data_IF_579319835284
#
_entry.id   IF_579319835284
#
_cell.length_a   1.000
_cell.length_b   1.000
_cell.length_c   1.000
_cell.angle_alpha   90.00
_cell.angle_beta   90.00
_cell.angle_gamma   90.00
#
_symmetry.space_group_name_H-M   'P 1'
#
loop_
_entity.id
_entity.type
_entity.pdbx_description
1 polymer ?
#
# COMPACT_ATOMS: atom_id res chain seq x y z
N UNK A 1 -77.03 44.82 -18.34
CA UNK A 1 -75.39 44.93 -18.92
C UNK A 1 -75.22 44.94 -20.28
N UNK A 2 -74.86 46.03 -21.42
CA UNK A 2 -74.83 45.81 -22.29
C UNK A 2 -74.65 45.17 -23.63
N UNK A 3 -74.99 43.91 -24.34
CA UNK A 3 -74.22 43.08 -25.60
C UNK A 3 -72.93 43.20 -26.01
N UNK A 4 -72.84 44.63 -25.87
CA UNK A 4 -70.96 45.53 -26.40
C UNK A 4 -70.23 44.80 -25.43
N UNK A 5 -70.47 45.00 -23.91
CA UNK A 5 -69.53 44.39 -22.88
C UNK A 5 -69.07 42.83 -22.82
N UNK A 6 -69.80 42.30 -23.47
CA UNK A 6 -70.06 40.49 -23.70
C UNK A 6 -68.86 40.45 -24.80
N UNK A 7 -68.89 41.25 -25.92
CA UNK A 7 -68.59 40.95 -26.82
C UNK A 7 -66.67 41.70 -26.66
N UNK A 8 -66.60 42.25 -25.85
CA UNK A 8 -64.88 42.62 -25.39
C UNK A 8 -64.44 42.04 -24.44
N UNK A 9 -65.52 41.81 -23.95
CA UNK A 9 -64.76 40.59 -22.44
C UNK A 9 -64.48 39.12 -23.25
N UNK A 10 -65.13 38.46 -24.10
CA UNK A 10 -64.70 37.47 -24.79
C UNK A 10 -62.95 36.80 -24.82
N UNK A 11 -62.44 37.80 -25.76
CA UNK A 11 -60.93 37.54 -25.94
C UNK A 11 -60.17 37.33 -24.64
N UNK A 12 -60.54 38.61 -23.72
CA UNK A 12 -59.82 38.49 -22.44
C UNK A 12 -59.99 37.17 -21.47
N UNK A 13 -61.37 36.81 -21.34
CA UNK A 13 -61.54 35.59 -20.85
C UNK A 13 -60.59 34.27 -21.76
N UNK A 14 -60.71 34.27 -22.82
CA UNK A 14 -59.67 33.25 -23.54
C UNK A 14 -58.43 33.14 -23.33
N UNK A 15 -57.60 34.78 -23.15
CA UNK A 15 -56.62 34.67 -23.04
C UNK A 15 -56.54 34.10 -21.83
N UNK A 16 -56.99 34.74 -20.51
CA UNK A 16 -56.80 34.24 -19.51
C UNK A 16 -57.03 32.63 -19.26
N UNK A 17 -57.72 32.27 -19.47
CA UNK A 17 -57.74 30.28 -20.08
C UNK A 17 -56.67 29.95 -20.34
N UNK A 18 -56.46 30.39 -21.82
CA UNK A 18 -54.72 30.24 -22.44
C UNK A 18 -53.17 30.25 -21.12
N UNK A 19 -53.49 31.20 -20.64
CA UNK A 19 -52.05 31.99 -19.97
C UNK A 19 -52.60 30.77 -18.52
N UNK A 20 -53.56 30.84 -17.73
CA UNK A 20 -53.98 29.34 -17.00
C UNK A 20 -53.69 28.11 -17.54
N UNK A 21 -53.95 27.91 -18.29
CA UNK A 21 -53.34 26.39 -18.90
C UNK A 21 -52.33 26.25 -19.22
N UNK A 22 -51.14 26.87 -19.85
CA UNK A 22 -49.87 26.94 -19.61
C UNK A 22 -49.24 26.83 -18.47
N UNK A 23 -49.70 27.97 -17.41
CA UNK A 23 -48.75 28.05 -16.00
C UNK A 23 -49.45 26.59 -15.43
N UNK A 24 -50.16 26.14 -15.43
CA UNK A 24 -50.63 25.03 -15.02
C UNK A 24 -49.64 23.56 -15.35
N UNK A 25 -49.74 23.51 -17.16
CA UNK A 25 -48.81 23.03 -17.83
C UNK A 25 -47.38 23.15 -17.30
N UNK A 26 -47.21 24.24 -16.92
CA UNK A 26 -45.69 24.72 -16.69
C UNK A 26 -44.80 24.49 -15.09
N UNK A 27 -46.34 24.09 -13.85
CA UNK A 27 -46.44 23.86 -12.72
C UNK A 27 -45.87 23.03 -12.46
N UNK A 28 -46.76 21.18 -13.47
CA UNK A 28 -47.19 20.19 -13.56
C UNK A 28 -46.04 19.35 -13.93
N UNK A 29 -44.96 20.20 -15.24
CA UNK A 29 -43.72 19.99 -15.53
C UNK A 29 -42.57 20.35 -14.75
N UNK A 30 -42.76 21.55 -14.25
CA UNK A 30 -41.36 21.52 -12.86
C UNK A 30 -41.35 20.52 -11.75
N UNK A 31 -42.81 19.69 -11.19
CA UNK A 31 -43.22 18.91 -10.10
C UNK A 31 -42.93 17.51 -10.45
N UNK A 32 -43.39 17.29 -11.87
CA UNK A 32 -42.59 15.96 -12.74
C UNK A 32 -41.14 15.76 -13.06
N UNK A 33 -40.79 16.84 -13.42
CA UNK A 33 -38.76 17.52 -13.24
C UNK A 33 -38.47 17.11 -11.94
N UNK A 34 -39.06 17.59 -10.58
CA UNK A 34 -38.30 17.73 -9.61
C UNK A 34 -38.47 16.11 -9.19
N UNK A 35 -39.79 15.70 -9.55
CA UNK A 35 -39.77 14.03 -9.36
C UNK A 35 -38.52 12.64 -9.77
N UNK A 36 -38.51 13.00 -10.92
CA UNK A 36 -37.40 12.45 -12.37
C UNK A 36 -35.97 13.01 -11.81
N UNK A 37 -35.80 13.88 -11.26
CA UNK A 37 -33.92 13.85 -10.41
C UNK A 37 -34.47 13.38 -9.34
N UNK A 38 -34.96 12.86 -8.64
CA UNK A 38 -35.36 12.59 -7.55
C UNK A 38 -34.99 10.84 -7.36
N UNK A 39 -35.66 10.30 -8.56
CA UNK A 39 -36.00 8.70 -8.77
C UNK A 39 -35.16 8.16 -9.79
N UNK A 40 -34.44 9.07 -11.16
CA UNK A 40 -33.57 8.67 -11.99
C UNK A 40 -32.35 9.22 -12.01
N UNK A 41 -31.04 8.20 -11.61
CA UNK A 41 -29.54 8.91 -11.55
C UNK A 41 -29.37 9.61 -13.08
N UNK A 42 -29.43 9.59 -13.96
CA UNK A 42 -29.44 9.82 -15.39
C UNK A 42 -30.31 11.41 -15.68
N UNK A 43 -30.87 11.50 -15.33
CA UNK A 43 -31.67 12.71 -15.28
C UNK A 43 -31.01 13.74 -14.16
N UNK A 44 -30.90 13.52 -13.48
CA UNK A 44 -29.92 13.89 -12.04
C UNK A 44 -28.67 14.25 -13.01
N UNK A 45 -27.92 13.33 -13.55
CA UNK A 45 -26.65 13.63 -13.64
C UNK A 45 -26.64 15.13 -15.00
N UNK A 46 -27.82 14.63 -15.86
CA UNK A 46 -27.67 15.37 -17.27
C UNK A 46 -28.28 17.27 -16.82
N UNK A 47 -29.02 16.86 -15.63
CA UNK A 47 -29.00 18.44 -15.01
C UNK A 47 -27.73 19.15 -14.18
N UNK A 48 -27.41 17.98 -13.91
CA UNK A 48 -26.46 18.45 -13.12
C UNK A 48 -24.79 19.24 -14.10
N UNK A 49 -25.09 18.63 -15.16
CA UNK A 49 -23.84 18.69 -16.43
C UNK A 49 -24.83 20.15 -17.05
N UNK A 50 -25.94 20.17 -17.57
CA UNK A 50 -26.03 21.49 -18.14
C UNK A 50 -26.34 22.55 -16.96
N UNK A 51 -26.26 22.40 -15.38
CA UNK A 51 -25.84 23.74 -14.83
C UNK A 51 -24.20 23.73 -14.80
N UNK A 52 -23.98 23.09 -14.42
CA UNK A 52 -22.10 23.43 -14.61
C UNK A 52 -21.54 24.01 -15.83
N UNK A 53 -22.36 23.61 -16.87
CA UNK A 53 -21.82 24.20 -17.87
C UNK A 53 -22.35 25.68 -18.01
N UNK A 54 -23.61 26.13 -17.47
CA UNK A 54 -23.60 27.88 -16.91
C UNK A 54 -22.89 28.20 -16.13
N UNK A 55 -22.10 27.53 -15.15
CA UNK A 55 -21.26 28.27 -13.99
C UNK A 55 -21.90 28.34 -12.78
N UNK A 56 -22.71 27.19 -12.37
CA UNK A 56 -23.74 27.32 -11.39
C UNK A 56 -23.40 25.88 -10.66
N UNK A 57 -22.23 26.15 -9.83
CA UNK A 57 -21.18 24.81 -9.08
C UNK A 57 -22.64 24.55 -8.45
N UNK A 58 -23.38 23.36 -8.77
CA UNK A 58 -23.90 22.82 -7.63
C UNK A 58 -23.13 21.68 -6.72
N UNK A 59 -23.91 21.31 -5.54
CA UNK A 59 -23.06 20.45 -5.16
C UNK A 59 -22.93 19.35 -4.87
N UNK A 60 -23.73 18.82 -5.77
CA UNK A 60 -23.26 17.50 -6.96
C UNK A 60 -22.22 17.29 -7.56
N UNK A 61 -22.08 18.65 -8.06
CA UNK A 61 -21.01 18.96 -9.12
C UNK A 61 -19.81 18.84 -8.19
N UNK A 62 -19.26 19.38 -7.44
CA UNK A 62 -18.64 19.49 -5.94
C UNK A 62 -18.50 18.33 -5.74
N UNK A 63 -19.08 17.36 -5.03
CA UNK A 63 -18.95 16.18 -4.82
C UNK A 63 -18.64 14.75 -5.80
N UNK A 64 -18.60 15.17 -6.81
CA UNK A 64 -18.40 14.24 -8.17
C UNK A 64 -17.21 14.82 -8.95
N UNK A 65 -16.78 16.22 -8.41
CA UNK A 65 -15.33 16.53 -8.60
C UNK A 65 -14.38 15.85 -7.34
N UNK A 66 -14.63 16.02 -6.45
CA UNK A 66 -14.03 15.51 -5.01
C UNK A 66 -14.08 14.06 -5.25
N UNK A 67 -14.94 13.06 -5.43
CA UNK A 67 -14.72 11.86 -5.88
C UNK A 67 -13.65 11.74 -6.66
N UNK A 68 -13.75 12.09 -8.10
CA UNK A 68 -12.93 11.93 -9.06
C UNK A 68 -11.19 12.11 -8.53
N UNK A 69 -10.92 13.67 -8.34
CA UNK A 69 -10.04 14.07 -7.30
C UNK A 69 -9.42 12.99 -6.19
N UNK A 70 -10.13 12.36 -5.55
CA UNK A 70 -9.73 10.94 -4.56
C UNK A 70 -9.65 9.97 -5.36
N UNK A 71 -10.03 9.68 -6.45
CA UNK A 71 -9.82 8.27 -7.55
C UNK A 71 -8.48 8.28 -7.82
N UNK A 72 -8.24 9.46 -8.47
CA UNK A 72 -6.86 9.81 -9.20
C UNK A 72 -5.51 9.80 -8.12
N UNK A 73 -5.94 10.66 -7.20
CA UNK A 73 -5.18 10.22 -5.71
C UNK A 73 -4.81 8.75 -5.32
N UNK A 74 -5.52 7.72 -5.15
CA UNK A 74 -5.77 6.81 -5.08
C UNK A 74 -5.13 5.77 -5.63
N UNK A 75 -5.41 6.15 -7.08
CA UNK A 75 -5.03 5.22 -8.13
C UNK A 75 -3.24 5.59 -8.60
N UNK A 76 -2.74 7.44 -7.88
CA UNK A 76 -1.39 7.85 -8.33
C UNK A 76 -0.68 6.82 -7.18
N UNK A 77 -0.86 6.50 -5.90
CA UNK A 77 -0.65 6.26 -4.47
C UNK A 77 -0.46 4.92 -4.51
N UNK A 78 -1.56 4.16 -5.22
CA UNK A 78 -1.86 2.93 -5.75
C UNK A 78 -0.33 2.28 -6.79
N UNK A 79 -0.16 3.24 -7.89
CA UNK A 79 0.61 3.09 -8.61
C UNK A 79 2.52 2.69 -8.17
N UNK A 80 2.42 4.09 -7.45
CA UNK A 80 4.08 4.09 -6.90
C UNK A 80 4.00 3.41 -5.90
N UNK A 81 3.26 2.49 -5.14
CA UNK A 81 3.36 1.58 -4.09
C UNK A 81 3.32 0.20 -5.06
N UNK A 82 3.21 0.03 -6.15
CA UNK A 82 3.46 -1.19 -6.37
C UNK A 82 4.70 -1.10 -7.53
N UNK A 83 4.61 0.21 -8.04
CA UNK A 83 6.23 0.19 -8.77
C UNK A 83 7.59 0.01 -7.17
N UNK A 84 7.13 0.56 -6.53
CA UNK A 84 8.61 0.18 -5.26
C UNK A 84 8.49 -0.87 -4.92
N UNK A 85 7.40 -1.76 -4.81
CA UNK A 85 7.24 -3.01 -3.96
C UNK A 85 7.74 -3.99 -5.54
N UNK A 86 7.57 -3.57 -6.65
CA UNK A 86 7.70 -4.97 -8.10
C UNK A 86 9.64 -4.44 -8.20
N UNK A 87 10.27 -3.53 -7.74
CA UNK A 87 11.17 -2.75 -8.19
C UNK A 87 12.18 -3.37 -6.61
N UNK A 88 11.92 -3.88 -5.66
CA UNK A 88 12.12 -4.51 -4.40
C UNK A 88 12.07 -6.42 -4.73
N UNK A 89 11.11 -7.06 -5.10
CA UNK A 89 10.86 -8.06 -5.43
C UNK A 89 11.99 -8.74 -6.25
N UNK A 90 12.28 -7.55 -7.65
CA UNK A 90 12.92 -7.86 -8.58
C UNK A 90 14.66 -8.02 -8.30
N UNK A 91 14.81 -6.95 -7.04
CA UNK A 91 16.12 -6.73 -6.79
C UNK A 91 16.39 -8.29 -5.82
N UNK A 92 15.40 -8.49 -4.96
CA UNK A 92 15.32 -9.93 -3.99
C UNK A 92 15.87 -11.07 -5.03
N UNK A 93 15.00 -11.38 -6.25
CA UNK A 93 14.94 -12.19 -7.08
C UNK A 93 16.42 -12.29 -7.57
N UNK A 94 16.83 -10.87 -8.29
CA UNK A 94 18.24 -11.07 -8.50
C UNK A 94 19.32 -11.73 -7.11
N UNK A 95 19.49 -10.94 -6.42
CA UNK A 95 19.89 -11.53 -5.31
C UNK A 95 20.19 -13.01 -4.92
N UNK A 96 18.90 -13.20 -5.03
CA UNK A 96 18.62 -15.07 -4.60
C UNK A 96 19.60 -15.60 -5.53
N UNK A 97 18.93 -15.34 -6.82
CA UNK A 97 19.71 -16.12 -8.12
C UNK A 97 21.31 -16.14 -7.78
N UNK A 98 21.74 -14.83 -7.87
CA UNK A 98 23.41 -14.60 -7.62
C UNK A 98 24.36 -15.30 -6.05
N UNK A 99 23.24 -15.59 -4.96
CA UNK A 99 23.57 -16.03 -3.92
C UNK A 99 24.10 -17.33 -4.33
N UNK A 100 23.12 -18.33 -5.06
CA UNK A 100 23.20 -19.45 -5.53
C UNK A 100 24.68 -20.26 -5.26
N UNK A 101 25.66 -19.71 -6.06
CA UNK A 101 27.17 -20.23 -6.22
C UNK A 101 28.00 -19.79 -5.06
N UNK A 102 27.56 -18.68 -4.43
CA UNK A 102 28.11 -17.98 -2.68
C UNK A 102 27.78 -19.66 -1.70
N UNK A 103 26.34 -20.09 -1.63
CA UNK A 103 25.83 -20.84 -0.65
C UNK A 103 26.29 -22.25 -1.25
N UNK A 104 26.86 -23.05 -2.34
CA UNK A 104 27.63 -24.04 -2.55
C UNK A 104 28.86 -24.05 -1.58
N UNK A 105 29.78 -23.16 -1.04
CA UNK A 105 30.86 -22.97 -0.57
C UNK A 105 30.83 -23.12 1.17
N UNK A 106 31.07 -24.05 1.76
CA UNK A 106 31.17 -24.82 3.61
C UNK A 106 31.41 -23.30 4.37
N UNK A 107 30.87 -22.90 5.06
CA UNK A 107 30.74 -21.64 6.18
C UNK A 107 30.76 -20.62 5.59
N UNK A 108 31.21 -19.95 4.11
CA UNK A 108 30.84 -18.57 3.00
C UNK A 108 29.47 -18.56 3.08
N UNK A 109 29.03 -19.98 2.21
CA UNK A 109 27.50 -20.09 2.08
C UNK A 109 26.53 -19.85 3.53
N UNK A 110 26.91 -20.15 4.63
CA UNK A 110 26.49 -19.56 5.56
C UNK A 110 26.23 -17.89 5.91
N UNK A 111 27.46 -17.40 5.47
CA UNK A 111 27.15 -15.91 5.67
C UNK A 111 26.50 -14.96 4.20
N UNK A 112 26.56 -15.71 3.26
CA UNK A 112 25.53 -15.63 2.12
C UNK A 112 24.19 -16.05 2.46
N UNK A 113 23.77 -16.82 2.73
CA UNK A 113 22.28 -16.94 3.47
C UNK A 113 21.68 -15.75 4.11
N UNK A 114 22.58 -15.55 5.63
CA UNK A 114 22.48 -14.90 6.51
C UNK A 114 22.51 -13.48 5.84
N UNK A 115 23.13 -12.86 5.23
CA UNK A 115 22.98 -12.26 4.68
C UNK A 115 22.09 -11.49 3.47
N UNK A 116 21.78 -12.16 2.60
CA UNK A 116 20.44 -12.50 1.75
C UNK A 116 19.03 -12.20 2.77
N UNK A 117 18.53 -13.45 3.80
CA UNK A 117 17.97 -13.03 4.50
C UNK A 117 17.70 -12.01 5.38
N UNK A 118 18.59 -10.90 5.70
CA UNK A 118 18.80 -9.58 6.74
C UNK A 118 18.21 -8.69 5.63
N UNK A 119 18.41 -9.30 3.99
CA UNK A 119 18.28 -8.03 3.13
C UNK A 119 16.75 -8.52 2.72
N UNK A 120 16.24 -9.69 3.14
CA UNK A 120 14.59 -9.91 2.57
C UNK A 120 13.71 -9.60 3.75
N UNK A 121 14.27 -9.49 4.98
CA UNK A 121 13.58 -8.97 6.10
C UNK A 121 13.78 -7.74 5.94
N UNK A 122 14.48 -7.00 5.51
CA UNK A 122 14.15 -5.10 5.61
C UNK A 122 13.38 -5.09 3.95
N UNK A 123 13.67 -5.61 2.86
CA UNK A 123 12.74 -5.37 1.96
C UNK A 123 11.16 -5.89 2.41
N UNK A 124 11.03 -6.96 2.93
CA UNK A 124 9.78 -7.26 3.57
C UNK A 124 8.55 -5.84 4.79
N UNK A 125 9.71 -5.35 5.50
CA UNK A 125 9.92 -4.38 6.47
C UNK A 125 9.23 -3.19 5.35
N UNK A 126 9.78 -2.89 4.57
CA UNK A 126 9.61 -1.56 3.74
C UNK A 126 8.28 -1.71 3.18
N UNK A 127 8.21 -3.41 3.07
CA UNK A 127 6.82 -3.61 1.73
C UNK A 127 5.80 -3.34 2.81
N UNK A 128 5.40 -3.88 3.85
CA UNK A 128 4.73 -3.50 4.67
C UNK A 128 4.67 -2.02 5.48
N UNK A 129 5.37 -1.61 5.52
CA UNK A 129 5.28 0.16 5.73
C UNK A 129 4.75 1.09 4.42
N UNK A 130 4.90 0.67 3.57
CA UNK A 130 4.47 0.92 2.40
C UNK A 130 3.15 0.30 2.05
N UNK A 131 2.63 -0.54 2.06
CA UNK A 131 1.55 -0.92 2.85
C UNK A 131 0.31 -0.34 3.49
N UNK A 132 1.19 -0.17 4.84
CA UNK A 132 0.25 0.88 5.80
C UNK A 132 0.31 1.95 5.06
N UNK A 133 1.16 2.84 4.85
CA UNK A 133 0.99 4.15 3.81
C UNK A 133 -0.32 4.03 3.15
N UNK A 134 0.09 2.90 2.29
CA UNK A 134 -1.26 2.80 1.15
C UNK A 134 -2.76 2.84 1.60
N UNK A 135 -3.08 2.27 2.63
CA UNK A 135 -3.74 2.07 4.18
C UNK A 135 -4.23 3.79 3.66
N UNK A 136 -3.52 3.89 4.51
CA UNK A 136 -3.70 5.29 5.53
C UNK A 136 -4.26 6.49 4.25
N UNK A 137 -3.22 6.45 3.41
CA UNK A 137 -3.92 7.18 2.25
C UNK A 137 -4.98 7.31 1.24
N UNK A 138 -5.84 5.85 1.69
CA UNK A 138 -7.23 5.10 1.24
C UNK A 138 -7.96 5.72 2.08
N UNK A 139 -7.74 5.70 3.73
CA UNK A 139 -8.96 6.30 4.52
C UNK A 139 -8.66 7.74 4.55
N UNK A 140 -7.88 8.35 4.14
CA UNK A 140 -7.80 9.77 4.55
C UNK A 140 -8.87 10.85 3.89
N UNK A 141 -9.47 11.24 4.52
CA UNK A 141 -10.09 12.39 3.62
C UNK A 141 -10.22 13.71 3.24
N UNK A 142 -8.63 14.34 3.36
CA UNK A 142 -8.43 15.48 2.88
C UNK A 142 -6.73 15.32 2.19
N UNK A 143 -6.04 14.81 2.95
CA UNK A 143 -4.54 14.77 2.77
C UNK A 143 -4.15 12.81 2.63
N UNK A 144 -4.48 12.66 1.41
CA UNK A 144 -3.67 11.29 1.54
C UNK A 144 -2.18 11.13 1.16
N UNK A 145 -1.35 12.16 0.58
CA UNK A 145 0.07 12.17 0.82
C UNK A 145 0.42 12.21 2.26
N UNK A 146 -0.40 12.93 2.80
CA UNK A 146 0.33 13.44 4.20
C UNK A 146 0.14 11.82 5.03
N UNK A 147 -0.75 11.40 4.85
CA UNK A 147 -1.64 10.24 5.93
C UNK A 147 -0.80 8.81 5.78
N UNK A 148 0.04 8.81 3.89
CA UNK A 148 0.73 7.95 3.77
C UNK A 148 2.15 8.05 4.49
N UNK A 149 2.59 9.38 4.37
CA UNK A 149 4.28 9.90 4.79
C UNK A 149 4.42 9.40 6.66
N UNK A 150 2.89 9.89 6.93
CA UNK A 150 2.86 9.84 8.55
C UNK A 150 2.94 8.08 9.01
N UNK A 151 2.12 7.25 8.52
CA UNK A 151 1.87 6.13 8.37
C UNK A 151 3.29 5.32 7.77
N UNK A 152 3.57 5.43 7.04
CA UNK A 152 5.37 4.76 6.68
C UNK A 152 6.21 5.27 7.74
N UNK A 153 6.50 6.42 8.58
CA UNK A 153 7.38 7.07 9.12
C UNK A 153 6.98 6.52 11.04
N UNK A 154 5.73 6.11 11.19
CA UNK A 154 5.11 5.46 12.56
C UNK A 154 5.41 3.85 12.27
N UNK A 155 5.98 3.21 11.41
CA UNK A 155 5.60 1.91 11.00
C UNK A 155 6.84 1.35 11.66
N UNK A 156 6.59 0.28 13.12
CA UNK A 156 7.58 -0.04 13.72
C UNK A 156 7.35 -1.91 13.14
N UNK A 157 8.47 -1.69 12.13
CA UNK A 157 8.60 -3.46 11.91
C UNK A 157 8.99 -4.56 12.70
N UNK A 158 9.49 -3.92 14.19
CA UNK A 158 10.38 -4.94 15.24
C UNK A 158 9.04 -5.26 15.88
N UNK A 159 8.00 -4.08 15.98
CA UNK A 159 7.07 -4.50 17.01
C UNK A 159 5.90 -5.87 16.35
N UNK A 160 6.00 -5.24 15.06
CA UNK A 160 5.21 -6.34 13.98
C UNK A 160 5.38 -7.81 13.64
N UNK A 161 6.88 -7.94 13.77
CA UNK A 161 7.71 -9.30 13.85
C UNK A 161 7.62 -10.06 15.68
N UNK A 162 7.54 -9.24 16.38
CA UNK A 162 7.43 -9.41 17.78
C UNK A 162 6.08 -10.08 17.71
N UNK A 163 4.67 -9.84 17.30
CA UNK A 163 3.85 -9.91 18.12
C UNK A 163 3.68 -11.87 17.09
N UNK A 164 4.15 -11.27 15.93
CA UNK A 164 4.25 -13.15 14.93
C UNK A 164 5.20 -13.78 15.78
N UNK A 165 5.91 -13.54 16.52
CA UNK A 165 7.03 -14.78 17.03
C UNK A 165 6.51 -15.05 18.42
N UNK A 166 5.14 -16.33 18.83
CA UNK A 166 5.82 -16.27 20.22
C UNK A 166 7.13 -16.87 21.02
N UNK A 167 6.88 -16.25 22.34
CA UNK A 167 8.48 -16.29 22.38
C UNK A 167 9.65 -16.16 21.77
N UNK A 168 9.21 -14.59 21.55
CA UNK A 168 10.39 -13.78 21.00
C UNK A 168 11.75 -13.82 21.92
N UNK A 169 11.42 -13.55 23.16
CA UNK A 169 12.39 -13.54 24.06
C UNK A 169 13.31 -14.82 24.18
N UNK A 170 12.75 -15.88 24.32
CA UNK A 170 13.31 -17.04 23.61
C UNK A 170 14.57 -17.34 22.89
N UNK A 171 14.39 -16.16 22.01
CA UNK A 171 15.24 -16.78 21.03
C UNK A 171 16.66 -16.66 21.26
N UNK A 172 17.67 -17.83 20.76
CA UNK A 172 18.85 -17.68 20.78
C UNK A 172 19.69 -16.63 20.51
N UNK A 173 20.49 -16.07 21.47
CA UNK A 173 21.48 -14.58 20.72
C UNK A 173 22.07 -15.38 19.41
N UNK A 174 22.55 -13.87 18.71
CA UNK A 174 23.32 -13.93 17.84
C UNK A 174 24.58 -14.92 17.62
N UNK A 175 25.59 -14.98 18.88
CA UNK A 175 26.65 -15.83 19.11
C UNK A 175 26.07 -17.21 19.14
N UNK A 176 25.08 -18.06 19.49
CA UNK A 176 24.22 -19.23 19.82
C UNK A 176 23.76 -19.60 18.59
N UNK A 177 22.94 -18.35 18.01
CA UNK A 177 22.40 -19.21 16.44
C UNK A 177 23.82 -19.44 15.65
N UNK A 178 24.96 -18.46 15.79
CA UNK A 178 25.96 -18.76 14.85
C UNK A 178 26.95 -19.75 15.25
N UNK A 179 27.30 -20.00 16.34
CA UNK A 179 27.67 -21.73 17.01
C UNK A 179 26.46 -23.04 16.01
N UNK A 180 25.55 -22.62 16.51
CA UNK A 180 24.68 -23.81 15.69
C UNK A 180 24.69 -24.19 14.59
N UNK A 181 24.67 -22.94 13.64
CA UNK A 181 24.71 -22.72 11.80
C UNK A 181 26.30 -23.07 11.62
N UNK A 182 27.15 -22.86 12.25
CA UNK A 182 29.27 -23.08 11.99
C UNK A 182 28.81 -24.77 12.08
N UNK A 183 28.30 -25.52 13.35
CA UNK A 183 28.81 -26.65 13.66
C UNK A 183 28.06 -27.77 12.83
N UNK A 184 26.66 -26.99 12.24
CA UNK A 184 25.81 -27.86 11.58
C UNK A 184 26.48 -28.77 10.18
N UNK A 185 27.59 -28.33 9.37
CA UNK A 185 28.33 -28.66 8.63
C UNK A 185 28.68 -30.20 9.09
N UNK A 186 29.68 -30.13 10.32
CA UNK A 186 30.15 -31.18 10.90
C UNK A 186 29.34 -31.85 11.15
N UNK A 187 27.98 -31.46 12.23
CA UNK A 187 27.13 -32.73 12.75
C UNK A 187 26.77 -33.49 11.43
N UNK A 188 26.36 -32.64 10.18
CA UNK A 188 26.12 -33.21 9.36
C UNK A 188 26.72 -34.36 8.16
N UNK A 189 28.31 -34.44 8.46
CA UNK A 189 29.44 -35.29 7.62
C UNK A 189 29.85 -36.56 8.58
N UNK A 190 29.24 -36.14 10.26
CA UNK A 190 29.07 -37.00 10.82
C UNK A 190 28.15 -38.27 11.21
N UNK A 191 27.38 -37.61 11.12
CA UNK A 191 25.84 -38.13 10.79
C UNK A 191 25.80 -39.22 9.40
N UNK A 192 26.66 -38.55 8.15
CA UNK A 192 26.74 -39.56 6.95
C UNK A 192 27.48 -40.57 7.09
N UNK A 193 28.51 -40.57 7.59
CA UNK A 193 29.69 -41.54 8.04
C UNK A 193 29.22 -42.36 9.06
N UNK A 194 28.57 -42.24 9.59
CA UNK A 194 27.89 -43.08 10.90
C UNK A 194 26.40 -44.00 9.99
N UNK A 195 26.15 -43.80 9.18
CA UNK A 195 25.15 -44.51 7.76
C UNK A 195 25.96 -45.15 7.17
N UNK A 196 27.55 -44.96 7.22
CA UNK A 196 27.62 -45.48 6.05
C UNK A 196 28.38 -45.46 4.66
N UNK A 197 28.02 -44.36 4.70
CA UNK A 197 28.60 -42.87 3.13
C UNK A 197 29.62 -43.01 3.05
N UNK A 198 30.42 -43.07 2.01
CA UNK A 198 31.57 -42.65 1.81
C UNK A 198 31.37 -41.28 1.43
N UNK A 199 32.31 -40.19 2.48
CA UNK A 199 31.83 -38.85 2.24
C UNK A 199 33.91 -38.48 2.40
N UNK A 200 34.17 -37.85 1.36
CA UNK A 200 36.18 -37.53 1.19
C UNK A 200 36.40 -36.77 2.51
N UNK A 201 36.98 -36.96 3.02
CA UNK A 201 37.93 -36.01 4.67
C UNK A 201 38.09 -34.74 4.06
N UNK A 202 36.97 -34.03 4.86
CA UNK A 202 37.44 -32.50 4.45
C UNK A 202 38.03 -31.74 5.76
N UNK A 203 38.93 -31.08 5.58
CA UNK A 203 40.27 -30.12 6.82
C UNK A 203 39.26 -29.10 6.78
N UNK A 204 38.07 -28.59 8.35
CA UNK A 204 37.89 -27.60 8.57
C UNK A 204 38.84 -26.47 9.19
N UNK A 205 39.96 -27.03 10.27
CA UNK A 205 40.32 -26.55 10.74
C UNK A 205 41.48 -25.30 10.48
N UNK A 206 41.98 -25.21 9.00
CA UNK A 206 43.28 -24.29 8.74
C UNK A 206 42.03 -22.93 7.89
N UNK A 207 40.95 -22.98 7.38
CA UNK A 207 40.57 -21.52 7.09
C UNK A 207 39.31 -21.10 7.53
N UNK A 208 38.64 -21.66 8.69
CA UNK A 208 37.49 -21.09 9.03
C UNK A 208 37.86 -20.37 10.19
N UNK A 209 39.22 -19.81 10.86
CA UNK A 209 39.15 -18.55 12.24
C UNK A 209 39.42 -17.69 11.20
N UNK A 210 40.11 -17.59 9.96
CA UNK A 210 40.11 -15.97 9.58
C UNK A 210 39.35 -15.53 8.66
N UNK A 211 38.25 -16.40 7.99
CA UNK A 211 36.75 -16.75 7.36
C UNK A 211 35.73 -16.18 8.89
N UNK A 212 36.27 -16.89 9.76
CA UNK A 212 34.86 -16.62 11.01
C UNK A 212 34.85 -14.80 11.69
N UNK A 213 36.34 -14.20 11.64
CA UNK A 213 36.70 -12.82 12.06
C UNK A 213 35.66 -11.67 10.87
N UNK A 214 35.97 -11.94 9.95
CA UNK A 214 35.45 -11.30 8.89
C UNK A 214 34.10 -11.06 8.43
N UNK A 215 33.52 -12.60 8.93
CA UNK A 215 32.31 -12.70 8.91
C UNK A 215 31.15 -11.93 9.78
N UNK A 216 31.69 -12.23 10.78
CA UNK A 216 31.37 -11.42 12.08
C UNK A 216 31.47 -10.13 12.15
N UNK A 217 32.51 -9.24 11.97
CA UNK A 217 32.55 -7.68 11.27
C UNK A 217 31.29 -7.82 10.37
N UNK A 218 31.34 -8.37 9.18
CA UNK A 218 29.96 -8.19 8.19
C UNK A 218 28.13 -8.18 9.25
N UNK A 219 28.56 -9.33 9.37
CA UNK A 219 27.48 -9.48 10.45
C UNK A 219 27.14 -8.31 11.48
N UNK A 220 28.04 -8.02 12.34
CA UNK A 220 27.81 -6.83 13.07
C UNK A 220 27.07 -5.60 12.37
N UNK A 221 27.96 -5.46 11.43
CA UNK A 221 27.72 -3.71 10.65
C UNK A 221 26.18 -4.50 9.77
N UNK A 222 25.85 -5.61 9.09
CA UNK A 222 24.54 -5.73 8.86
C UNK A 222 23.63 -5.48 10.20
N UNK A 223 23.67 -6.00 11.30
CA UNK A 223 23.02 -6.15 12.51
C UNK A 223 22.86 -4.27 12.83
N UNK A 224 23.86 -3.45 13.20
CA UNK A 224 23.51 -2.10 13.14
C UNK A 224 22.68 -1.48 11.98
N UNK A 225 22.86 -1.69 10.60
CA UNK A 225 22.02 -1.30 9.56
C UNK A 225 20.38 -1.84 9.76
N UNK A 226 20.59 -2.69 9.97
CA UNK A 226 19.07 -3.65 10.59
C UNK A 226 18.23 -2.97 11.67
N UNK A 227 18.67 -3.17 12.79
CA UNK A 227 18.28 -2.58 14.50
C UNK A 227 18.05 -1.05 14.55
N UNK A 228 19.03 -0.57 13.48
CA UNK A 228 18.63 0.78 13.92
C UNK A 228 18.63 1.41 14.99
N UNK A 229 19.68 1.29 15.62
CA UNK A 229 20.20 1.83 16.92
C UNK A 229 21.15 3.07 16.06
N UNK A 230 20.75 4.06 16.10
CA UNK A 230 20.92 5.27 15.80
C UNK A 230 22.22 5.89 17.55
N UNK A 231 22.96 5.02 17.50
CA UNK A 231 23.82 5.49 18.78
C UNK A 231 24.20 7.20 18.87
N UNK A 232 23.15 7.91 19.23
CA UNK A 232 23.61 9.36 19.87
C UNK A 232 24.89 9.36 20.10
N UNK A 233 25.54 10.37 19.50
CA UNK A 233 26.74 10.21 19.86
C UNK A 233 27.23 11.49 20.82
N UNK A 234 26.82 11.67 21.94
CA UNK A 234 26.63 11.87 23.01
C UNK A 234 26.56 11.38 24.54
N UNK A 235 27.46 10.59 25.04
CA UNK A 235 28.36 10.11 25.90
C UNK A 235 29.45 9.45 26.23
#
# INVERSE_FOLDING_TARGET
MSPLVRLLAFPFRLIRRFAAFFAVLALVASLAFNVATLTVTGVYTAASTALNAIGISTVAARESGEKLARRKAARKIGRETAEKVSRRVQRGAVRNIASVGGEAIPVVGIAVIAGALALEVQDACDTAADMAGLEAALAAETDPDAARAEAIADFDCSAMIRELIPDYEDLPGQSEIWASMSDAPRAAYEKAREAGVSVAEVDWSGKAGELGGWIMGWMGYVGDYVTGEEEDPAQ
#
